data_IF_955110527750
#
_entry.id   IF_955110527750
#
_cell.length_a   1.000
_cell.length_b   1.000
_cell.length_c   1.000
_cell.angle_alpha   90.00
_cell.angle_beta   90.00
_cell.angle_gamma   90.00
#
_symmetry.space_group_name_H-M   'P 1'
#
loop_
_entity.id
_entity.type
_entity.pdbx_description
1 polymer ?
#
# COMPACT_ATOMS: atom_id res chain seq x y z
N UNK A 1 -13.85 -17.82 2.76
CA UNK A 1 -13.39 -16.71 3.57
C UNK A 1 -12.30 -15.92 3.35
N UNK A 2 -11.12 -16.35 3.29
CA UNK A 2 -9.58 -15.63 3.19
C UNK A 2 -8.82 -15.26 1.30
N UNK A 3 -9.52 -16.20 0.46
CA UNK A 3 -9.23 -16.34 -0.87
C UNK A 3 -10.75 -14.46 -1.67
N UNK A 4 -11.67 -14.98 -0.94
CA UNK A 4 -12.95 -13.56 -1.07
C UNK A 4 -12.36 -12.55 -0.70
N UNK A 5 -11.73 -12.43 0.73
CA UNK A 5 -11.28 -11.54 1.11
C UNK A 5 -9.71 -10.92 0.65
N UNK A 6 -9.14 -12.18 -0.11
CA UNK A 6 -7.88 -11.51 -1.22
C UNK A 6 -8.44 -10.63 -2.26
N UNK A 7 -9.50 -11.09 -3.35
CA UNK A 7 -10.26 -10.37 -4.11
C UNK A 7 -11.10 -9.15 -3.81
N UNK A 8 -11.67 -9.29 -2.44
CA UNK A 8 -11.78 -7.36 -2.22
C UNK A 8 -10.73 -6.92 -1.90
N UNK A 9 -9.68 -7.43 -1.09
CA UNK A 9 -8.51 -6.36 -0.75
C UNK A 9 -7.74 -6.10 -1.89
N UNK A 10 -7.77 -7.12 -2.86
CA UNK A 10 -6.65 -7.17 -4.11
C UNK A 10 -7.22 -5.50 -4.88
N UNK A 11 -8.18 -5.89 -5.40
CA UNK A 11 -9.44 -5.21 -6.17
C UNK A 11 -9.64 -3.05 -5.40
N UNK A 12 -9.84 -4.36 -4.07
CA UNK A 12 -10.17 -2.78 -3.17
C UNK A 12 -9.27 -2.18 -3.07
N UNK A 13 -7.86 -2.84 -3.04
CA UNK A 13 -6.57 -1.57 -2.87
C UNK A 13 -5.73 -1.10 -4.02
N UNK A 14 -6.27 -1.64 -5.88
CA UNK A 14 -6.27 -0.70 -6.50
C UNK A 14 -7.20 0.19 -6.58
N UNK A 15 -7.98 0.51 -6.86
CA UNK A 15 -9.25 1.43 -7.41
C UNK A 15 -9.11 2.69 -5.48
N UNK A 16 -9.23 1.54 -4.58
CA UNK A 16 -8.91 2.68 -3.33
C UNK A 16 -7.47 2.91 -2.77
N UNK A 17 -6.25 2.48 -3.78
CA UNK A 17 -5.10 3.64 -3.50
C UNK A 17 -5.13 4.40 -4.50
N UNK A 18 -5.34 4.41 -5.67
CA UNK A 18 -5.53 5.40 -6.61
C UNK A 18 -6.57 6.66 -5.87
N UNK A 19 -7.66 6.25 -5.26
CA UNK A 19 -8.64 6.92 -4.69
C UNK A 19 -7.99 7.70 -3.23
N UNK A 20 -7.40 6.74 -2.42
CA UNK A 20 -6.38 7.09 -1.35
C UNK A 20 -5.92 7.55 -1.41
N UNK A 21 -4.93 7.42 -2.62
CA UNK A 21 -3.89 8.24 -2.40
C UNK A 21 -3.84 9.46 -2.89
N UNK A 22 -4.82 9.74 -4.17
CA UNK A 22 -5.42 11.35 -4.69
C UNK A 22 -6.55 11.99 -3.10
N UNK A 23 -6.79 11.23 -2.57
CA UNK A 23 -7.45 11.63 -1.56
C UNK A 23 -6.71 12.05 -0.14
N UNK A 24 -5.36 11.35 0.50
CA UNK A 24 -4.30 11.62 1.20
C UNK A 24 -3.62 13.06 0.42
N UNK A 25 -3.52 12.76 -0.61
CA UNK A 25 -2.56 14.13 -1.27
C UNK A 25 -3.63 15.17 -1.34
N UNK A 26 -5.19 14.89 -2.02
CA UNK A 26 -5.81 16.17 -1.57
C UNK A 26 -6.27 16.45 -0.35
N UNK A 27 -6.39 16.01 0.79
CA UNK A 27 -6.26 16.21 2.18
C UNK A 27 -5.06 16.83 2.70
N UNK A 28 -4.13 16.27 2.13
CA UNK A 28 -2.74 16.57 2.29
C UNK A 28 -2.52 18.20 2.24
N UNK A 29 -2.49 18.28 1.01
CA UNK A 29 -2.49 19.55 0.63
C UNK A 29 -3.81 20.76 0.77
N UNK A 30 -5.10 19.89 1.26
CA UNK A 30 -5.82 20.84 1.40
C UNK A 30 -5.67 21.22 3.05
N UNK A 31 -5.54 20.06 3.79
CA UNK A 31 -5.21 20.40 5.24
C UNK A 31 -3.86 21.74 5.46
N UNK A 32 -2.86 20.87 4.68
CA UNK A 32 -1.52 21.88 4.95
C UNK A 32 -1.93 23.40 4.26
N UNK A 33 -2.79 23.53 2.80
CA UNK A 33 -3.11 24.99 2.81
C UNK A 33 -4.35 25.71 3.94
N UNK A 34 -4.66 24.68 4.59
CA UNK A 34 -6.17 25.24 5.43
C UNK A 34 -5.55 25.63 6.64
N UNK A 35 -4.31 24.99 7.27
CA UNK A 35 -3.79 24.96 8.31
C UNK A 35 -3.02 26.15 8.59
N UNK A 36 -2.41 26.18 7.51
CA UNK A 36 -1.55 27.55 7.07
C UNK A 36 -2.58 28.64 7.01
N UNK A 37 -3.44 28.45 6.17
CA UNK A 37 -4.37 29.83 6.36
C UNK A 37 -5.60 30.41 7.57
N UNK A 38 -5.60 29.52 8.66
CA UNK A 38 -6.39 29.61 9.46
C UNK A 38 -6.12 29.80 11.03
N UNK A 39 -4.85 29.31 11.12
CA UNK A 39 -4.68 28.96 12.19
C UNK A 39 -3.84 30.62 13.18
N UNK A 40 -4.50 31.71 13.45
CA UNK A 40 -4.91 32.37 14.49
C UNK A 40 -4.25 32.02 16.13
N UNK A 41 -3.42 33.01 16.60
CA UNK A 41 -2.84 32.72 17.40
C UNK A 41 -2.76 31.88 18.72
N UNK A 42 -3.82 31.51 18.66
CA UNK A 42 -3.93 30.61 20.30
C UNK A 42 -4.13 28.83 20.15
N UNK A 43 -4.29 28.64 18.91
CA UNK A 43 -3.86 27.00 18.54
C UNK A 43 -2.70 26.56 18.34
N UNK A 44 -1.86 27.54 18.07
CA UNK A 44 -0.19 27.14 17.84
C UNK A 44 0.40 26.26 18.79
N UNK A 45 0.56 26.65 19.99
CA UNK A 45 1.32 26.15 20.57
C UNK A 45 0.82 24.79 21.46
N UNK A 46 -0.53 24.17 21.37
CA UNK A 46 -0.89 22.75 21.73
C UNK A 46 -1.02 22.31 20.56
N UNK A 47 -1.24 22.80 19.22
CA UNK A 47 -1.04 21.57 18.68
C UNK A 47 0.46 20.96 17.45
N UNK A 48 1.49 22.56 18.01
CA UNK A 48 2.69 21.88 17.33
C UNK A 48 3.38 20.95 18.20
N UNK A 49 2.91 20.50 18.84
CA UNK A 49 3.00 19.37 20.37
C UNK A 49 2.53 18.12 19.23
N UNK A 50 1.36 18.13 18.57
CA UNK A 50 0.71 16.77 18.95
C UNK A 50 0.62 16.15 17.69
N UNK A 51 0.38 16.93 16.71
CA UNK A 51 0.57 17.11 14.76
C UNK A 51 1.63 16.12 14.47
N UNK A 52 3.00 16.42 14.63
CA UNK A 52 3.59 15.67 13.35
C UNK A 52 4.18 14.41 14.38
N UNK A 53 3.45 13.46 15.40
CA UNK A 53 3.40 11.82 15.68
C UNK A 53 2.91 11.54 15.33
N UNK A 54 1.15 12.03 14.91
CA UNK A 54 -0.01 11.79 14.00
C UNK A 54 0.80 11.35 12.53
N UNK A 55 1.49 12.36 11.68
CA UNK A 55 2.12 11.90 10.81
C UNK A 55 3.12 11.03 10.76
N UNK A 56 4.05 10.49 11.55
CA UNK A 56 4.94 9.60 11.63
C UNK A 56 4.21 8.42 11.51
N UNK A 57 3.31 8.01 12.53
CA UNK A 57 2.41 7.01 12.74
C UNK A 57 1.59 6.64 11.21
N UNK A 58 1.25 7.11 10.78
CA UNK A 58 0.64 7.60 9.59
C UNK A 58 1.30 7.01 8.16
N UNK A 59 2.44 7.39 8.18
CA UNK A 59 3.50 6.96 7.10
C UNK A 59 4.17 5.50 8.00
N UNK A 60 4.15 5.33 8.89
CA UNK A 60 4.73 3.93 9.55
C UNK A 60 3.32 3.10 9.28
N UNK A 61 2.20 3.16 9.11
CA UNK A 61 1.29 1.83 8.77
C UNK A 61 1.29 1.64 7.53
N UNK A 62 1.24 2.47 6.73
CA UNK A 62 1.42 2.90 5.25
C UNK A 62 2.89 1.73 4.70
N UNK A 63 3.80 2.21 5.11
CA UNK A 63 4.80 1.51 4.86
C UNK A 63 4.57 -0.38 5.50
N UNK A 64 4.94 -0.29 6.81
CA UNK A 64 4.35 -1.64 7.14
C UNK A 64 3.03 -2.28 6.42
N UNK A 65 2.41 -1.55 6.04
CA UNK A 65 1.37 -2.39 5.05
C UNK A 65 1.61 -2.59 3.61
N UNK A 66 2.69 -1.89 3.29
CA UNK A 66 3.32 -1.91 1.96
C UNK A 66 4.27 -3.48 1.75
N UNK A 67 4.98 -3.57 3.05
CA UNK A 67 5.56 -4.78 3.11
C UNK A 67 5.11 -5.86 3.67
N UNK A 68 3.92 -5.86 4.53
CA UNK A 68 3.10 -6.99 4.44
C UNK A 68 2.32 -7.59 3.05
N UNK A 69 1.92 -6.59 2.26
CA UNK A 69 1.84 -6.73 1.09
C UNK A 69 2.75 -7.53 0.04
N UNK A 70 3.67 -6.80 0.01
CA UNK A 70 4.66 -7.59 -0.20
C UNK A 70 4.76 -8.87 0.04
N UNK A 71 4.98 -9.61 1.27
CA UNK A 71 5.27 -11.27 1.46
C UNK A 71 4.07 -11.47 1.34
N UNK A 72 2.56 -11.25 1.68
CA UNK A 72 1.49 -12.26 1.23
C UNK A 72 1.68 -12.43 -0.15
N UNK A 73 1.97 -11.50 -1.18
CA UNK A 73 1.87 -12.01 -2.55
C UNK A 73 3.08 -13.19 -2.84
N UNK A 74 3.99 -12.71 -1.91
CA UNK A 74 5.57 -13.80 -1.91
C UNK A 74 4.85 -15.41 -1.76
N UNK A 75 4.80 -15.33 -0.74
CA UNK A 75 4.70 -16.44 0.16
C UNK A 75 3.08 -17.07 0.35
N UNK A 76 2.10 -16.14 0.46
CA UNK A 76 1.34 -17.22 0.61
C UNK A 76 0.32 -17.29 -0.45
N UNK A 77 0.39 -16.27 -1.26
CA UNK A 77 -0.72 -16.06 -2.96
C UNK A 77 -0.27 -17.66 -3.46
N UNK A 78 0.56 -18.02 -3.56
CA UNK A 78 0.71 -19.34 -4.62
C UNK A 78 0.15 -20.37 -4.20
N UNK A 79 0.14 -20.69 -2.48
CA UNK A 79 0.07 -21.82 -1.97
C UNK A 79 -1.77 -21.83 -1.58
N UNK A 80 -2.22 -20.52 -1.06
CA UNK A 80 -3.40 -20.75 -1.40
C UNK A 80 -4.73 -21.03 -2.46
N UNK A 81 -3.85 -20.52 -3.61
CA UNK A 81 -4.71 -19.81 -4.86
C UNK A 81 -4.39 -21.62 -5.43
N UNK A 82 -3.51 -22.20 -5.40
CA UNK A 82 -3.35 -23.48 -5.88
C UNK A 82 -4.00 -24.46 -5.38
N UNK A 83 -4.52 -24.37 -3.75
CA UNK A 83 -5.28 -24.63 -3.22
C UNK A 83 -6.70 -24.36 -3.21
N UNK A 84 -6.88 -23.29 -3.92
CA UNK A 84 -8.23 -22.96 -4.53
C UNK A 84 -8.91 -23.81 -5.59
N UNK A 85 -7.64 -23.52 -6.78
CA UNK A 85 -7.50 -24.14 -8.10
C UNK A 85 -7.56 -25.86 -7.84
N UNK A 86 -7.03 -26.47 -6.98
CA UNK A 86 -6.92 -27.57 -7.33
C UNK A 86 -8.22 -28.83 -6.54
N UNK A 87 -8.58 -28.12 -5.07
CA UNK A 87 -9.85 -28.74 -4.22
C UNK A 87 -11.17 -28.22 -4.26
N UNK A 88 -11.35 -26.90 -4.57
CA UNK A 88 -12.87 -26.38 -4.47
C UNK A 88 -13.03 -25.81 -5.75
N UNK A 89 -11.99 -25.09 -6.74
CA UNK A 89 -12.98 -24.97 -8.07
C UNK A 89 -13.78 -26.11 -8.35
N UNK A 90 -15.07 -25.47 -8.92
CA UNK A 90 -16.11 -26.05 -9.98
C UNK A 90 -16.68 -27.65 -9.22
N UNK A 91 -16.14 -27.83 -7.83
CA UNK A 91 -16.22 -28.68 -6.93
C UNK A 91 -17.30 -28.35 -6.15
N UNK A 92 -18.38 -29.57 -5.88
CA UNK A 92 -19.70 -29.23 -5.30
C UNK A 92 -20.21 -27.82 -5.32
N UNK A 93 -20.61 -27.35 -5.93
CA UNK A 93 -20.95 -26.12 -6.55
C UNK A 93 -22.38 -26.07 -5.70
N UNK A 94 -23.27 -26.92 -4.88
CA UNK A 94 -24.06 -26.66 -3.82
C UNK A 94 -23.87 -26.12 -2.60
N UNK A 95 -22.47 -25.92 -2.12
CA UNK A 95 -21.93 -25.62 -1.23
C UNK A 95 -21.33 -23.73 -1.88
N UNK A 96 -22.38 -22.67 -1.11
CA UNK A 96 -21.67 -21.67 -1.38
C UNK A 96 -20.17 -21.14 -1.68
N UNK A 97 -19.32 -21.38 -0.36
CA UNK A 97 -18.00 -20.99 -0.32
C UNK A 97 -17.32 -21.63 -1.42
N UNK A 98 -17.64 -22.59 -2.09
CA UNK A 98 -16.92 -23.41 -3.64
C UNK A 98 -17.57 -22.88 -4.66
N UNK A 99 -18.56 -21.82 -4.82
CA UNK A 99 -19.42 -20.74 -5.77
C UNK A 99 -18.63 -19.82 -5.61
N UNK A 100 -18.54 -19.09 -4.57
CA UNK A 100 -17.75 -17.88 -4.76
C UNK A 100 -16.30 -17.94 -4.81
N UNK A 101 -15.78 -19.29 -4.37
CA UNK A 101 -14.04 -19.19 -4.90
C UNK A 101 -14.48 -19.56 -6.34
N UNK A 102 -15.06 -20.31 -7.03
CA UNK A 102 -15.49 -20.39 -8.84
C UNK A 102 -15.21 -19.16 -9.39
N UNK A 103 -16.05 -18.17 -9.05
CA UNK A 103 -16.45 -16.85 -9.23
C UNK A 103 -15.27 -16.25 -9.10
N UNK A 104 -14.83 -16.23 -8.08
CA UNK A 104 -13.30 -15.87 -7.75
C UNK A 104 -11.91 -15.70 -8.87
N UNK A 105 -12.11 -17.27 -8.53
CA UNK A 105 -11.27 -17.48 -9.61
C UNK A 105 -10.98 -17.59 -11.20
N UNK A 106 -12.56 -17.45 -11.33
CA UNK A 106 -12.92 -17.53 -13.03
C UNK A 106 -12.54 -15.72 -13.19
N UNK A 107 -12.94 -14.78 -12.34
CA UNK A 107 -12.49 -13.74 -12.50
C UNK A 107 -11.18 -13.13 -12.65
N UNK A 108 -10.31 -13.81 -11.75
CA UNK A 108 -8.80 -13.51 -11.76
C UNK A 108 -8.46 -14.17 -13.12
N UNK A 109 -8.58 -15.09 -13.54
CA UNK A 109 -8.28 -15.82 -14.56
C UNK A 109 -8.40 -14.75 -15.94
N UNK A 110 -9.69 -14.27 -15.96
CA UNK A 110 -10.12 -13.39 -16.88
C UNK A 110 -10.04 -12.14 -16.95
N UNK A 111 -9.09 -11.37 -16.16
CA UNK A 111 -9.15 -9.98 -15.58
C UNK A 111 -7.71 -10.09 -16.12
N UNK A 112 -7.19 -10.84 -15.47
CA UNK A 112 -5.14 -11.31 -15.53
C UNK A 112 -4.81 -11.94 -16.78
N UNK A 113 -5.56 -12.34 -17.75
CA UNK A 113 -5.29 -13.26 -18.69
C UNK A 113 -4.83 -14.02 -18.71
N UNK A 114 -4.72 -15.04 -17.81
CA UNK A 114 -4.17 -16.06 -17.29
C UNK A 114 -4.77 -17.48 -16.92
N UNK A 115 -4.10 -18.19 -17.07
CA UNK A 115 -4.30 -19.82 -16.87
C UNK A 115 -3.63 -20.71 -15.91
N UNK A 116 -4.31 -21.23 -14.44
CA UNK A 116 -3.39 -21.75 -13.78
C UNK A 116 -3.05 -21.05 -12.83
N UNK A 117 -1.82 -21.53 -11.94
CA UNK A 117 -1.73 -20.81 -10.58
C UNK A 117 -0.05 -20.55 -11.36
N UNK A 118 1.02 -21.16 -11.25
CA UNK A 118 2.35 -20.24 -11.68
C UNK A 118 3.45 -20.89 -13.30
N UNK A 119 4.30 -20.43 -13.51
CA UNK A 119 4.92 -20.63 -14.78
C UNK A 119 4.37 -19.95 -15.90
N UNK A 120 5.39 -20.53 -17.01
CA UNK A 120 4.71 -20.33 -18.15
C UNK A 120 4.00 -21.64 -19.12
N UNK A 121 4.27 -21.40 -20.04
CA UNK A 121 3.15 -22.45 -21.47
C UNK A 121 3.72 -23.88 -21.03
N UNK A 122 4.95 -23.93 -20.88
CA UNK A 122 5.34 -25.25 -20.65
C UNK A 122 5.99 -25.93 -19.12
N UNK A 123 5.20 -25.12 -17.92
CA UNK A 123 5.22 -25.21 -16.42
C UNK A 123 3.85 -26.51 -16.42
N UNK A 124 4.09 -27.22 -15.31
CA UNK A 124 3.12 -28.14 -15.03
C UNK A 124 2.27 -27.70 -14.30
N UNK A 125 1.92 -26.31 -13.87
CA UNK A 125 1.55 -25.34 -13.19
C UNK A 125 0.62 -24.30 -13.75
N UNK A 126 1.19 -24.25 -14.78
CA UNK A 126 -0.23 -23.48 -15.43
C UNK A 126 -1.27 -24.18 -16.03
N UNK A 127 -1.93 -24.07 -17.19
CA UNK A 127 -3.18 -24.51 -17.54
C UNK A 127 -3.10 -26.20 -17.13
N UNK A 128 -1.80 -26.63 -17.75
CA UNK A 128 -1.34 -28.33 -17.26
C UNK A 128 -2.44 -28.44 -15.79
N UNK A 129 -1.87 -27.76 -14.64
CA UNK A 129 -2.32 -27.68 -13.62
C UNK A 129 -4.42 -28.54 -12.70
N UNK A 130 -5.05 -28.18 -14.42
CA UNK A 130 -6.24 -28.61 -14.05
C UNK A 130 -6.61 -30.48 -14.60
N UNK A 131 -5.71 -30.90 -15.46
CA UNK A 131 -6.01 -31.75 -15.92
C UNK A 131 -4.89 -32.85 -14.77
N UNK A 132 -3.65 -32.05 -14.37
CA UNK A 132 -3.02 -33.08 -13.44
C UNK A 132 -3.03 -33.33 -12.20
N UNK A 133 -4.04 -32.08 -11.65
CA UNK A 133 -4.37 -32.38 -9.87
C UNK A 133 -5.61 -31.83 -9.94
N UNK A 134 -6.50 -31.33 -10.37
CA UNK A 134 -7.68 -30.81 -9.84
C UNK A 134 -9.09 -31.81 -10.34
N UNK A 135 -9.38 -32.04 -9.03
CA UNK A 135 -10.57 -32.56 -8.53
C UNK A 135 -11.78 -32.15 -9.56
N UNK A 136 -12.08 -30.70 -9.73
CA UNK A 136 -12.85 -30.28 -11.10
C UNK A 136 -12.51 -31.47 -12.24
N UNK A 137 -11.61 -30.99 -12.88
CA UNK A 137 -10.94 -32.70 -14.04
C UNK A 137 -11.47 -33.72 -13.92
N UNK A 138 -10.90 -34.55 -12.98
CA UNK A 138 -11.45 -35.87 -12.48
C UNK A 138 -13.09 -35.55 -12.68
N UNK A 139 -14.02 -35.18 -11.51
CA UNK A 139 -15.13 -34.96 -11.73
C UNK A 139 -16.13 -35.16 -12.78
N UNK A 140 -15.44 -34.04 -13.67
CA UNK A 140 -16.00 -33.51 -15.18
C UNK A 140 -15.75 -34.42 -16.26
N UNK A 141 -14.39 -35.09 -16.27
CA UNK A 141 -14.64 -36.45 -16.90
C UNK A 141 -15.12 -38.04 -16.58
N UNK A 142 -15.21 -38.11 -15.55
CA UNK A 142 -16.30 -38.52 -14.81
C UNK A 142 -17.92 -38.56 -15.06
N UNK A 143 -18.72 -37.46 -15.42
CA UNK A 143 -19.68 -37.27 -15.95
C UNK A 143 -20.11 -37.11 -16.81
N UNK A 144 -18.86 -36.89 -17.60
CA UNK A 144 -18.91 -35.82 -19.41
C UNK A 144 -19.31 -37.41 -20.11
N UNK A 145 -19.85 -37.43 -20.75
CA UNK A 145 -20.09 -37.40 -22.34
C UNK A 145 -19.00 -37.40 -23.25
N UNK A 146 -18.04 -38.32 -24.41
CA UNK A 146 -17.03 -38.57 -24.98
C UNK A 146 -17.03 -36.82 -25.38
N UNK A 147 -18.18 -36.60 -26.45
CA UNK A 147 -18.54 -35.33 -26.81
C UNK A 147 -17.99 -33.58 -26.37
N UNK A 148 -18.03 -34.15 -24.80
CA UNK A 148 -18.03 -32.94 -23.59
C UNK A 148 -17.28 -33.29 -22.62
N UNK A 149 -15.57 -33.42 -23.59
CA UNK A 149 -14.81 -33.62 -22.25
C UNK A 149 -13.99 -31.95 -22.46
N UNK A 150 -13.86 -31.27 -20.84
CA UNK A 150 -13.35 -29.99 -20.76
C UNK A 150 -11.67 -30.12 -20.31
N UNK A 151 -11.49 -29.19 -20.49
CA UNK A 151 -9.95 -29.82 -20.01
C UNK A 151 -9.11 -28.40 -19.58
N UNK A 152 -10.15 -27.24 -19.60
CA UNK A 152 -9.49 -25.84 -18.80
C UNK A 152 -11.03 -24.91 -19.21
N UNK A 153 -11.42 -24.24 -17.94
CA UNK A 153 -12.59 -23.33 -17.94
C UNK A 153 -12.38 -22.48 -19.18
N UNK A 154 -13.70 -21.89 -19.40
CA UNK A 154 -13.41 -20.94 -20.27
C UNK A 154 -12.91 -19.70 -19.62
N UNK A 155 -13.14 -19.40 -18.51
CA UNK A 155 -12.09 -18.12 -18.09
C UNK A 155 -10.58 -18.16 -18.28
N UNK A 156 -9.76 -19.44 -18.81
CA UNK A 156 -8.52 -19.47 -19.46
C UNK A 156 -8.76 -19.21 -20.75
N UNK A 157 -9.96 -18.69 -21.34
CA UNK A 157 -9.90 -18.51 -23.20
C UNK A 157 -9.78 -17.30 -23.37
N UNK A 158 -8.81 -16.95 -24.65
CA UNK A 158 -8.86 -16.03 -25.21
C UNK A 158 -9.75 -15.22 -25.95
N UNK A 159 -10.04 -13.98 -25.86
CA UNK A 159 -11.58 -13.58 -26.22
C UNK A 159 -11.15 -13.14 -28.10
N UNK A 160 -12.35 -12.65 -28.87
CA UNK A 160 -11.91 -12.23 -30.08
C UNK A 160 -11.89 -10.89 -30.48
N UNK A 161 -12.42 -10.02 -29.34
CA UNK A 161 -11.95 -8.77 -29.31
C UNK A 161 -10.94 -8.02 -27.97
N UNK A 162 -10.38 -7.13 -28.28
CA UNK A 162 -9.16 -6.30 -27.54
C UNK A 162 -9.86 -5.53 -26.88
N UNK A 163 -11.29 -4.70 -27.29
CA UNK A 163 -12.00 -3.64 -26.65
C UNK A 163 -13.08 -3.55 -25.98
N UNK A 164 -13.52 -4.90 -25.37
CA UNK A 164 -14.87 -4.75 -24.79
C UNK A 164 -14.12 -5.01 -23.80
N UNK A 165 -13.76 -3.77 -22.76
CA UNK A 165 -14.13 -3.59 -21.47
C UNK A 165 -15.27 -4.31 -20.70
N UNK A 166 -15.15 -5.75 -19.90
CA UNK A 166 -16.14 -6.23 -19.83
C UNK A 166 -16.36 -5.95 -17.90
N UNK A 167 -17.07 -5.47 -17.01
CA UNK A 167 -16.92 -4.98 -15.57
C UNK A 167 -17.03 -6.74 -15.16
N UNK A 168 -17.43 -7.85 -15.58
CA UNK A 168 -17.71 -8.92 -14.83
C UNK A 168 -17.45 -9.81 -15.76
N UNK A 169 -16.68 -11.01 -15.75
CA UNK A 169 -17.12 -12.62 -15.85
C UNK A 169 -18.56 -12.89 -16.58
N UNK A 170 -19.13 -12.82 -15.75
CA UNK A 170 -21.04 -13.07 -15.25
C UNK A 170 -21.32 -12.95 -16.58
N UNK A 171 -21.33 -11.46 -17.09
CA UNK A 171 -21.86 -10.77 -18.26
C UNK A 171 -21.43 -11.47 -19.66
N UNK A 172 -20.29 -12.03 -19.80
CA UNK A 172 -19.58 -12.94 -20.59
C UNK A 172 -19.95 -14.00 -21.05
N UNK A 173 -20.54 -14.75 -19.85
CA UNK A 173 -20.52 -16.13 -20.20
C UNK A 173 -22.42 -16.01 -21.01
N UNK A 174 -23.20 -15.22 -20.32
CA UNK A 174 -24.25 -14.54 -21.38
C UNK A 174 -23.82 -14.78 -22.98
N UNK A 175 -23.32 -13.83 -23.34
CA UNK A 175 -22.50 -13.83 -24.89
C UNK A 175 -21.71 -14.87 -25.68
N UNK A 176 -22.42 -16.18 -26.30
CA UNK A 176 -20.97 -17.12 -26.98
C UNK A 176 -20.17 -16.68 -28.06
N UNK A 177 -20.54 -15.30 -28.71
CA UNK A 177 -19.83 -15.13 -29.86
C UNK A 177 -18.52 -14.14 -29.32
N UNK A 178 -18.02 -13.92 -28.37
CA UNK A 178 -16.73 -13.02 -27.83
C UNK A 178 -15.80 -13.85 -27.89
N UNK A 179 -16.13 -15.64 -27.23
CA UNK A 179 -14.62 -15.91 -27.77
C UNK A 179 -14.24 -16.32 -29.10
N UNK A 180 -12.82 -16.29 -29.05
CA UNK A 180 -11.99 -16.45 -30.74
C UNK A 180 -12.27 -17.62 -30.93
N UNK A 181 -12.53 -18.94 -30.77
CA UNK A 181 -13.04 -20.14 -30.57
C UNK A 181 -13.11 -20.78 -29.52
N UNK A 182 -13.93 -21.56 -28.70
CA UNK A 182 -14.54 -21.52 -27.57
C UNK A 182 -14.57 -22.95 -27.90
N UNK A 183 -14.27 -23.69 -28.84
CA UNK A 183 -14.60 -25.40 -28.69
C UNK A 183 -13.13 -25.68 -28.62
N UNK A 184 -11.87 -25.29 -29.34
CA UNK A 184 -10.75 -25.42 -29.54
C UNK A 184 -9.97 -24.96 -28.19
N UNK A 185 -10.04 -24.17 -27.59
CA UNK A 185 -9.79 -23.47 -26.25
C UNK A 185 -10.22 -24.56 -25.14
N UNK A 186 -11.24 -24.79 -24.64
CA UNK A 186 -11.96 -25.97 -24.07
C UNK A 186 -11.60 -26.76 -24.18
N UNK A 187 -11.20 -27.75 -25.25
CA UNK A 187 -10.84 -28.17 -25.80
C UNK A 187 -11.97 -29.23 -26.35
N UNK A 188 -12.95 -29.38 -26.77
CA UNK A 188 -13.81 -29.83 -27.08
C UNK A 188 -13.69 -30.17 -28.63
N UNK A 189 -13.18 -29.90 -29.58
CA UNK A 189 -12.35 -30.21 -30.93
C UNK A 189 -11.29 -30.49 -30.83
N UNK A 190 -10.70 -31.60 -31.12
CA UNK A 190 -9.63 -31.76 -31.38
C UNK A 190 -9.31 -31.93 -32.58
N UNK A 191 -8.47 -30.53 -32.56
CA UNK A 191 -7.14 -30.54 -33.76
C UNK A 191 -6.20 -31.67 -34.00
N UNK A 192 -6.90 -32.90 -34.59
CA UNK A 192 -5.76 -34.02 -34.87
C UNK A 192 -4.48 -34.40 -35.98
N UNK A 193 -4.07 -32.70 -36.20
CA UNK A 193 -3.14 -32.49 -37.27
C UNK A 193 -2.05 -31.35 -36.63
N UNK A 194 -2.20 -30.77 -35.57
CA UNK A 194 -1.55 -29.36 -35.36
C UNK A 194 -0.72 -29.64 -34.13
N UNK A 195 0.67 -29.46 -33.92
CA UNK A 195 1.08 -29.65 -32.35
C UNK A 195 1.33 -28.38 -31.79
N UNK A 196 0.38 -27.36 -31.89
CA UNK A 196 0.66 -26.48 -31.56
C UNK A 196 -0.73 -26.23 -30.14
N UNK A 197 -0.99 -26.87 -29.70
CA UNK A 197 -2.50 -27.16 -29.22
C UNK A 197 -2.18 -28.34 -27.41
N UNK A 198 -2.38 -27.23 -26.29
CA UNK A 198 -2.18 -27.56 -25.13
C UNK A 198 -3.00 -28.82 -24.43
N UNK A 199 -4.53 -28.43 -25.03
CA UNK A 199 -5.48 -29.57 -24.51
C UNK A 199 -5.25 -30.87 -24.01
N UNK A 200 -4.78 -31.44 -25.43
CA UNK A 200 -4.52 -32.94 -25.76
C UNK A 200 -2.66 -33.47 -25.36
N UNK A 201 -1.96 -32.84 -25.09
CA UNK A 201 -0.91 -33.06 -24.84
C UNK A 201 -0.01 -33.31 -22.97
N UNK A 202 -0.25 -34.54 -23.00
CA UNK A 202 0.27 -35.48 -22.01
C UNK A 202 1.63 -34.89 -20.79
N UNK A 203 2.16 -34.25 -21.53
CA UNK A 203 3.35 -33.61 -21.15
C UNK A 203 3.86 -31.83 -21.35
N UNK A 204 3.81 -31.14 -20.58
CA UNK A 204 3.71 -29.57 -21.19
C UNK A 204 5.02 -29.22 -21.53
N UNK A 205 5.79 -29.85 -21.04
CA UNK A 205 7.72 -30.14 -21.13
C UNK A 205 7.73 -29.99 -23.18
N UNK A 206 7.20 -30.61 -23.71
CA UNK A 206 6.96 -30.78 -24.59
C UNK A 206 6.44 -29.45 -26.11
N UNK A 207 5.92 -28.35 -25.04
CA UNK A 207 4.88 -27.34 -25.95
C UNK A 207 6.02 -26.32 -26.36
N UNK A 208 6.15 -26.03 -27.54
CA UNK A 208 7.65 -25.20 -28.12
C UNK A 208 6.83 -24.07 -28.40
N UNK A 209 5.24 -23.87 -28.28
CA UNK A 209 4.61 -22.93 -29.60
C UNK A 209 3.47 -22.41 -28.92
N UNK A 210 3.36 -21.36 -28.81
CA UNK A 210 2.29 -20.90 -27.91
C UNK A 210 0.86 -20.73 -28.96
N UNK A 211 -0.30 -21.39 -27.94
CA UNK A 211 -1.47 -21.73 -28.48
C UNK A 211 -2.59 -20.34 -28.45
N UNK A 212 -2.59 -19.34 -28.84
CA UNK A 212 -3.34 -18.61 -29.85
C UNK A 212 -5.25 -18.50 -29.09
N UNK A 213 -5.28 -19.67 -28.51
CA UNK A 213 -6.98 -19.96 -27.97
C UNK A 213 -7.11 -19.34 -26.37
N UNK A 214 -6.06 -19.95 -25.58
CA UNK A 214 -5.42 -20.27 -24.53
C UNK A 214 -4.70 -19.23 -23.78
N UNK A 215 -4.92 -18.95 -22.70
CA UNK A 215 -4.34 -17.82 -21.98
C UNK A 215 -3.18 -18.88 -21.02
N UNK A 216 -1.23 -18.78 -21.58
CA UNK A 216 -0.63 -20.03 -21.17
C UNK A 216 0.12 -19.66 -19.74
N UNK A 217 0.17 -18.26 -19.39
CA UNK A 217 0.60 -18.05 -17.99
C UNK A 217 -0.14 -18.17 -16.99
N UNK A 218 0.56 -19.15 -16.15
CA UNK A 218 0.29 -19.25 -14.64
C UNK A 218 -0.05 -17.64 -13.80
N UNK A 219 -1.82 -17.45 -13.45
CA UNK A 219 -2.27 -16.62 -12.74
C UNK A 219 -1.54 -15.55 -11.16
N UNK A 220 -0.82 -16.45 -10.91
CA UNK A 220 -0.34 -15.91 -9.80
C UNK A 220 1.43 -15.40 -10.34
N UNK A 221 1.88 -15.81 -11.13
CA UNK A 221 2.89 -15.16 -11.69
C UNK A 221 2.44 -14.30 -12.21
N UNK A 222 1.26 -13.41 -13.06
CA UNK A 222 0.85 -12.56 -13.70
C UNK A 222 0.42 -11.51 -12.71
N UNK A 223 -0.26 -11.53 -11.44
CA UNK A 223 -0.65 -10.98 -10.61
C UNK A 223 0.47 -10.79 -9.89
N UNK A 224 1.79 -11.79 -9.63
CA UNK A 224 3.17 -10.63 -8.76
C UNK A 224 3.50 -10.16 -9.68
N UNK A 225 3.75 -9.93 -10.85
CA UNK A 225 4.55 -9.18 -11.84
C UNK A 225 3.35 -7.60 -12.00
N UNK A 226 2.49 -8.03 -11.80
CA UNK A 226 1.43 -6.31 -11.75
C UNK A 226 1.59 -5.45 -10.62
N UNK A 227 1.71 -6.42 -9.42
CA UNK A 227 1.26 -5.72 -8.02
C UNK A 227 2.26 -5.53 -7.65
N UNK A 228 3.97 -5.95 -7.75
CA UNK A 228 4.83 -5.97 -7.29
C UNK A 228 5.63 -4.79 -7.19
N UNK A 229 5.49 -3.89 -8.42
CA UNK A 229 5.80 -2.52 -8.68
C UNK A 229 4.83 -1.61 -7.67
N UNK A 230 3.63 -2.03 -7.93
CA UNK A 230 2.81 -0.70 -6.90
C UNK A 230 3.38 -1.36 -5.41
N UNK A 231 3.28 -2.18 -4.97
CA UNK A 231 3.42 -2.92 -3.79
C UNK A 231 5.02 -2.36 -3.43
N UNK A 232 6.10 -1.94 -4.43
CA UNK A 232 7.20 -1.59 -4.04
C UNK A 232 7.19 -0.11 -4.49
N UNK A 233 6.55 0.18 -4.97
CA UNK A 233 6.25 1.95 -4.93
C UNK A 233 5.39 2.38 -3.16
N UNK A 234 4.39 1.70 -2.93
CA UNK A 234 3.91 2.08 -1.55
C UNK A 234 4.96 2.04 -0.43
N UNK A 235 5.67 0.77 -0.51
CA UNK A 235 7.07 0.85 0.28
C UNK A 235 8.05 1.82 0.35
N UNK A 236 8.12 2.16 -0.97
CA UNK A 236 9.00 3.10 -0.83
C UNK A 236 8.64 4.55 -0.50
N UNK A 237 7.89 4.83 -0.86
CA UNK A 237 7.23 6.28 -0.71
C UNK A 237 6.72 6.41 0.75
N UNK A 238 5.98 5.55 1.37
CA UNK A 238 6.15 5.66 3.33
C UNK A 238 6.88 5.69 3.38
N UNK A 239 8.38 5.24 3.06
CA UNK A 239 9.84 5.24 4.21
C UNK A 239 10.67 6.38 3.57
N UNK A 240 10.04 6.84 2.30
CA UNK A 240 10.82 8.40 2.14
C UNK A 240 9.72 9.86 3.05
N UNK A 241 8.96 9.45 2.73
CA UNK A 241 7.60 10.02 3.68
C UNK A 241 8.17 10.18 5.21
N UNK A 242 8.68 8.89 5.83
CA UNK A 242 8.77 8.99 7.01
C UNK A 242 10.33 9.23 7.52
N UNK A 243 11.32 9.20 6.13
CA UNK A 243 12.73 9.84 6.67
C UNK A 243 12.66 11.50 6.43
N UNK A 244 11.99 11.88 5.65
CA UNK A 244 11.61 13.81 5.46
C UNK A 244 11.17 14.04 6.60
N UNK A 245 9.78 13.24 7.09
CA UNK A 245 9.36 13.52 8.51
C UNK A 245 9.99 13.66 9.89
N UNK A 246 11.14 12.76 10.02
CA UNK A 246 12.01 12.64 11.02
C UNK A 246 12.92 13.94 10.74
N UNK A 247 13.35 14.13 10.12
CA UNK A 247 14.29 15.15 9.44
C UNK A 247 13.92 16.49 9.57
N UNK A 248 12.40 17.00 9.54
CA UNK A 248 11.34 17.51 9.38
C UNK A 248 11.46 17.84 10.96
N UNK A 249 10.85 16.76 11.52
CA UNK A 249 11.04 16.84 13.54
C UNK A 249 12.45 17.58 14.31
N UNK A 250 13.07 16.88 13.67
CA UNK A 250 14.89 17.12 14.49
C UNK A 250 15.11 18.39 14.27
N UNK A 251 14.38 19.34 13.21
CA UNK A 251 15.08 20.83 12.85
C UNK A 251 14.16 21.68 13.14
N UNK A 252 12.49 20.85 13.51
CA UNK A 252 12.11 21.58 14.42
C UNK A 252 12.29 21.84 15.74
N UNK A 253 12.92 20.67 16.20
CA UNK A 253 13.16 20.60 17.82
C UNK A 253 14.60 21.79 18.00
N UNK A 254 15.30 21.46 17.41
CA UNK A 254 16.64 22.64 17.12
C UNK A 254 16.22 23.95 17.01
N UNK A 255 15.40 24.33 16.14
CA UNK A 255 14.75 25.62 16.28
C UNK A 255 14.16 25.92 17.35
N UNK A 256 13.24 25.39 18.18
CA UNK A 256 12.70 25.70 19.08
C UNK A 256 13.59 25.94 20.51
N UNK A 257 14.89 24.71 20.27
CA UNK A 257 15.93 24.73 21.42
C UNK A 257 16.58 26.15 21.25
N UNK A 258 16.98 26.64 19.91
CA UNK A 258 17.66 27.72 19.96
C UNK A 258 16.92 29.07 20.24
N UNK A 259 15.33 29.13 20.33
CA UNK A 259 14.87 30.27 20.28
C UNK A 259 14.59 29.90 21.84
N UNK A 260 14.31 29.11 22.69
CA UNK A 260 13.85 29.34 24.38
C UNK A 260 15.37 28.99 24.65
N UNK A 261 16.31 28.84 24.16
CA UNK A 261 18.01 29.32 24.73
C UNK A 261 18.18 30.78 24.30
N UNK A 262 17.71 31.62 23.38
CA UNK A 262 17.70 32.67 23.33
C UNK A 262 17.07 34.03 24.51
N UNK A 263 15.85 32.96 24.42
CA UNK A 263 15.01 33.73 25.23
C UNK A 263 15.87 33.68 27.10
N UNK A 264 15.88 32.61 27.40
CA UNK A 264 16.97 32.30 28.37
C UNK A 264 17.63 33.36 28.46
N UNK A 265 18.47 33.92 27.85
CA UNK A 265 20.01 34.28 27.73
C UNK A 265 19.41 35.84 27.84
N UNK A 266 18.61 36.56 27.23
CA UNK A 266 17.65 38.17 27.12
C UNK A 266 17.39 38.42 28.78
N UNK A 267 16.73 37.22 29.28
CA UNK A 267 16.26 37.57 30.79
C UNK A 267 17.23 37.35 32.04
N UNK A 268 18.54 36.59 31.92
CA UNK A 268 19.56 36.80 32.74
C UNK A 268 19.96 37.95 32.63
N UNK A 269 20.24 38.56 30.98
CA UNK A 269 21.17 39.86 31.34
C UNK A 269 20.14 41.04 31.74
N UNK A 270 18.75 41.17 31.57
CA UNK A 270 17.86 42.27 32.41
C UNK A 270 17.83 41.69 34.01
N UNK A 271 17.69 41.47 34.38
CA UNK A 271 18.08 40.59 35.56
C UNK A 271 19.31 40.85 36.35
N UNK A 272 20.51 40.50 35.87
CA UNK A 272 21.84 41.19 36.07
C UNK A 272 21.92 42.60 35.96
N UNK A 273 20.96 43.31 34.76
CA UNK A 273 21.69 44.76 34.92
C UNK A 273 21.00 45.49 36.17
N UNK A 274 19.55 44.96 36.99
CA UNK A 274 18.86 45.31 37.99
C UNK A 274 19.50 45.10 39.60
N UNK A 275 20.52 44.50 39.47
CA UNK A 275 21.26 44.12 40.48
C UNK A 275 22.51 44.89 41.10
N UNK A 276 22.72 45.65 39.47
CA UNK A 276 24.11 46.79 39.55
C UNK A 276 23.53 47.92 40.25
N UNK A 277 22.49 48.62 39.54
CA UNK A 277 21.66 49.60 39.64
C UNK A 277 21.06 49.69 41.47
N UNK A 278 20.34 48.98 41.88
CA UNK A 278 20.59 49.13 43.65
C UNK A 278 21.76 48.77 44.39
N UNK A 279 22.82 48.44 44.30
CA UNK A 279 24.07 48.32 44.46
C UNK A 279 24.81 49.91 44.38
N UNK A 280 25.07 50.41 43.18
CA UNK A 280 24.89 51.94 43.20
C UNK A 280 24.03 53.14 43.68
N UNK A 281 23.01 52.46 43.89
CA UNK A 281 22.22 53.95 44.60
C UNK A 281 22.31 53.60 45.97
N UNK A 282 22.60 52.10 46.51
CA UNK A 282 23.22 52.23 48.37
C UNK A 282 24.11 52.72 48.00
N UNK A 283 25.26 52.31 47.56
CA UNK A 283 27.04 53.39 47.60
C UNK A 283 26.65 54.68 47.54
N UNK A 284 25.64 55.27 47.00
CA UNK A 284 25.29 56.93 46.38
C UNK A 284 24.45 57.67 48.07
N UNK A 285 23.94 56.72 48.00
CA UNK A 285 23.53 57.08 49.85
C UNK A 285 24.41 56.88 50.96
N UNK A 286 25.06 55.78 51.22
CA UNK A 286 25.97 55.99 52.32
C UNK A 286 26.76 57.37 52.05
N UNK A 287 27.91 57.39 50.89
CA UNK A 287 28.43 58.61 50.80
C UNK A 287 27.80 59.90 50.78
N UNK A 288 27.10 60.01 50.73
CA UNK A 288 25.70 61.39 51.08
C UNK A 288 25.35 61.69 52.41
N UNK A 289 25.59 60.91 53.55
CA UNK A 289 25.61 60.65 54.87
C UNK A 289 27.17 61.10 55.42
N UNK A 290 28.28 60.88 54.73
CA UNK A 290 29.48 61.19 55.20
C UNK A 290 29.66 62.73 54.89
N UNK A 291 29.82 63.17 53.82
CA UNK A 291 29.68 64.23 53.41
C UNK A 291 28.99 65.17 54.51
N UNK A 292 27.80 64.91 55.20
CA UNK A 292 26.97 65.78 55.83
C UNK A 292 27.89 65.52 57.71
N UNK A 293 28.77 64.94 57.47
CA UNK A 293 29.40 65.24 58.89
C UNK A 293 30.58 65.72 59.06
N UNK A 294 31.07 66.28 57.71
CA UNK A 294 32.40 66.55 57.61
C UNK A 294 31.88 68.60 58.21
N UNK A 295 30.97 68.92 57.42
CA UNK A 295 30.65 70.37 57.63
C UNK A 295 30.25 70.86 58.96
N UNK A 296 29.88 70.07 59.89
CA UNK A 296 29.86 70.54 61.19
C UNK A 296 30.81 70.41 62.25
N UNK A 297 31.83 70.13 61.68
CA UNK A 297 33.55 70.23 62.83
C UNK A 297 34.33 71.09 62.35
N UNK A 298 34.12 72.36 61.48
CA UNK A 298 35.31 73.60 61.49
C UNK A 298 34.81 75.09 62.29
N UNK A 299 33.70 74.73 62.35
CA UNK A 299 33.27 76.37 62.96
C UNK A 299 33.15 76.56 64.70
N UNK A 300 34.32 75.65 65.38
CA UNK A 300 34.84 76.38 66.92
C UNK A 300 35.80 76.62 67.13
N UNK A 301 36.52 77.46 66.50
CA UNK A 301 38.35 77.90 66.61
C UNK A 301 38.08 79.52 65.73
N UNK A 302 37.70 80.78 67.11
CA UNK A 302 38.41 81.71 66.79
C UNK A 302 37.73 82.40 67.21
N UNK A 303 38.59 83.37 68.54
CA UNK A 303 38.47 84.68 69.09
C UNK A 303 37.28 84.94 69.61
N UNK A 304 37.17 85.95 70.63
CA UNK A 304 38.28 86.53 71.83
C UNK A 304 37.54 87.21 72.88
#
# INVERSE_FOLDING_TARGET
>A
MLVIDLDIKIFSVRNYFEDILLLIWKTYFASVIYIWGWSGCFWILYLQRREPYVIVNTFLSVSVCGYMLLLQLENELPTKFTLALTKYYGVNMSLRRNVDITMTVDEIQFKFKCCGTYGQQSSNSSWYIYRKSSVWYLVTQEKASKSQLQYVPESCCVLKDKYFEFNSFTELQLKSDVFLDREICVGYKSLSARDDIAPRIDNPGYITRSNAYLHEQGCVTVVKQDYRQYAIMLAASGTTALVLSIIGLIISFALLSHIEYQQFIRISTEYGSCNITTNTELSARDNISIISKQTSSSDILVKA
#
